data_IF_218469432489
#
_entry.id   IF_218469432489
#
_cell.length_a   1.000
_cell.length_b   1.000
_cell.length_c   1.000
_cell.angle_alpha   90.00
_cell.angle_beta   90.00
_cell.angle_gamma   90.00
#
_symmetry.space_group_name_H-M   'P 1'
#
loop_
_entity.id
_entity.type
_entity.pdbx_description
1 polymer ?
#
# COMPACT_ATOMS: atom_id res chain seq x y z
N UNK A 1 -32.70 28.63 13.36
CA UNK A 1 -33.07 30.27 13.19
C UNK A 1 -32.48 31.18 14.74
N UNK A 2 -31.56 31.83 14.80
CA UNK A 2 -31.48 32.61 15.86
C UNK A 2 -32.69 34.09 16.11
N UNK A 3 -33.12 33.83 17.26
CA UNK A 3 -34.05 35.05 17.36
C UNK A 3 -33.00 36.52 17.58
N UNK A 4 -33.67 37.24 16.97
CA UNK A 4 -32.66 38.87 17.05
C UNK A 4 -33.27 39.57 18.31
N UNK A 5 -34.01 39.09 19.13
CA UNK A 5 -34.30 39.44 20.41
C UNK A 5 -33.71 39.28 21.83
N UNK A 6 -32.36 38.27 21.55
CA UNK A 6 -31.44 37.72 22.66
C UNK A 6 -30.29 38.52 22.42
N UNK A 7 -30.22 39.56 23.23
CA UNK A 7 -29.02 40.51 23.66
C UNK A 7 -27.90 39.59 24.15
N UNK A 8 -26.67 39.53 23.63
CA UNK A 8 -25.57 39.13 24.09
C UNK A 8 -25.03 39.90 25.46
N UNK A 9 -24.92 39.01 26.65
CA UNK A 9 -23.87 40.10 27.39
C UNK A 9 -22.43 40.10 27.06
N UNK A 10 -22.42 41.43 27.26
CA UNK A 10 -21.19 41.95 26.75
C UNK A 10 -19.68 41.71 27.86
N UNK A 11 -20.47 41.32 29.31
CA UNK A 11 -18.93 40.99 30.12
C UNK A 11 -19.96 39.71 31.01
N UNK A 12 -19.13 38.99 30.80
CA UNK A 12 -19.89 37.38 31.96
C UNK A 12 -18.54 37.47 32.93
N UNK A 13 -19.04 37.26 34.13
CA UNK A 13 -18.22 36.35 35.16
C UNK A 13 -18.67 35.05 35.30
N UNK A 14 -17.29 34.16 35.70
CA UNK A 14 -17.79 33.24 36.07
C UNK A 14 -17.33 32.89 37.73
N UNK A 15 -18.16 31.87 38.23
CA UNK A 15 -17.89 31.16 39.79
C UNK A 15 -17.53 29.32 39.39
N UNK A 16 -16.35 29.10 39.94
CA UNK A 16 -16.13 27.42 40.24
C UNK A 16 -16.11 27.30 41.81
N UNK A 17 -16.10 26.18 42.05
CA UNK A 17 -15.53 25.32 43.20
C UNK A 17 -13.97 25.52 42.84
N UNK A 18 -13.11 25.34 43.82
CA UNK A 18 -11.61 24.83 43.42
C UNK A 18 -11.44 23.43 43.43
N UNK A 19 -12.17 22.78 44.44
CA UNK A 19 -12.35 21.32 44.66
C UNK A 19 -12.99 20.69 43.25
N UNK A 20 -14.36 21.01 42.91
CA UNK A 20 -14.91 20.41 42.15
C UNK A 20 -14.96 20.78 40.37
N UNK A 21 -14.54 20.37 39.55
CA UNK A 21 -14.80 20.88 37.87
C UNK A 21 -15.92 20.52 37.50
N UNK A 22 -16.62 19.81 37.90
CA UNK A 22 -17.73 19.25 37.14
C UNK A 22 -19.00 20.71 37.24
N UNK A 23 -19.08 21.28 37.81
CA UNK A 23 -20.46 23.13 37.86
C UNK A 23 -19.00 23.71 37.86
N UNK A 24 -19.84 24.87 36.90
CA UNK A 24 -19.22 26.32 36.44
C UNK A 24 -20.67 26.82 36.38
N UNK A 25 -20.63 28.28 37.52
CA UNK A 25 -21.64 29.16 37.28
C UNK A 25 -21.43 30.29 36.22
N UNK A 26 -22.25 30.81 35.69
CA UNK A 26 -21.87 31.67 34.84
C UNK A 26 -22.79 32.62 34.97
N UNK A 27 -22.39 34.49 34.96
CA UNK A 27 -23.29 35.23 35.69
C UNK A 27 -22.86 36.21 34.37
N UNK A 28 -24.18 36.40 33.69
CA UNK A 28 -24.89 37.69 32.54
C UNK A 28 -24.45 38.58 32.85
N UNK A 29 -24.50 38.69 33.92
CA UNK A 29 -24.55 40.37 34.37
C UNK A 29 -23.72 40.58 35.97
N UNK A 30 -23.75 41.38 35.94
CA UNK A 30 -21.79 41.52 37.24
C UNK A 30 -23.16 42.73 38.41
N UNK A 31 -22.33 41.53 39.60
CA UNK A 31 -23.21 41.72 40.83
C UNK A 31 -24.97 41.60 40.84
N UNK A 32 -25.45 40.81 39.84
CA UNK A 32 -26.48 40.13 40.19
C UNK A 32 -26.62 38.82 40.59
N UNK A 33 -27.38 38.54 40.94
CA UNK A 33 -28.05 37.08 41.64
C UNK A 33 -28.13 35.82 40.31
N UNK A 34 -28.27 36.67 39.32
CA UNK A 34 -29.05 35.72 38.47
C UNK A 34 -27.87 34.72 37.74
N UNK A 35 -27.76 33.45 37.43
CA UNK A 35 -26.66 33.03 37.12
C UNK A 35 -27.11 31.95 36.46
N UNK A 36 -26.40 30.85 35.36
CA UNK A 36 -26.49 30.27 34.36
C UNK A 36 -25.56 28.83 35.01
N UNK A 37 -25.89 27.64 35.37
CA UNK A 37 -25.41 26.66 35.77
C UNK A 37 -25.24 25.96 34.75
N UNK A 38 -23.71 25.89 34.08
CA UNK A 38 -23.16 24.95 33.37
C UNK A 38 -22.56 23.88 33.53
N UNK A 39 -22.02 22.37 33.06
CA UNK A 39 -22.17 21.65 33.56
C UNK A 39 -20.86 20.51 32.37
N UNK A 40 -19.81 19.97 32.62
CA UNK A 40 -19.27 19.41 31.59
C UNK A 40 -19.43 19.02 30.50
N UNK A 41 -19.04 19.19 29.24
CA UNK A 41 -19.65 18.47 27.78
C UNK A 41 -19.01 16.96 27.79
N UNK A 42 -19.17 16.29 27.12
CA UNK A 42 -19.06 15.34 26.64
C UNK A 42 -17.43 14.46 26.64
N UNK A 43 -16.88 15.88 26.35
CA UNK A 43 -15.50 15.60 25.81
C UNK A 43 -14.88 16.24 27.08
N UNK A 44 -15.07 16.59 27.84
CA UNK A 44 -14.69 16.96 29.12
C UNK A 44 -15.15 16.08 30.54
N UNK A 45 -15.86 14.97 29.89
CA UNK A 45 -16.36 13.98 30.74
C UNK A 45 -15.53 13.31 31.77
N UNK A 46 -13.92 13.05 31.07
CA UNK A 46 -12.75 12.37 31.69
C UNK A 46 -12.03 13.86 33.03
N UNK A 47 -12.04 14.45 33.04
CA UNK A 47 -12.36 15.86 34.31
C UNK A 47 -12.95 15.54 35.38
N UNK A 48 -14.01 14.54 35.11
CA UNK A 48 -15.33 14.90 36.27
C UNK A 48 -14.85 14.37 37.68
N UNK A 49 -15.39 14.76 38.80
CA UNK A 49 -14.93 14.57 39.91
C UNK A 49 -13.46 14.83 39.95
N UNK A 50 -12.98 15.57 39.18
CA UNK A 50 -11.46 16.02 40.07
C UNK A 50 -11.76 17.76 40.29
N UNK A 51 -10.40 17.83 40.86
CA UNK A 51 -10.26 19.29 41.32
C UNK A 51 -9.43 20.29 40.53
N UNK A 52 -9.67 21.39 40.28
CA UNK A 52 -9.13 22.47 39.44
C UNK A 52 -7.89 22.77 38.86
N UNK A 53 -7.14 22.40 40.21
CA UNK A 53 -5.45 21.72 40.39
C UNK A 53 -5.12 20.41 39.37
N UNK A 54 -5.65 19.62 39.46
CA UNK A 54 -5.16 18.44 39.19
C UNK A 54 -5.70 18.37 37.43
N UNK A 55 -6.63 18.95 37.02
CA UNK A 55 -6.94 19.23 35.60
C UNK A 55 -6.12 20.36 35.07
N UNK A 56 -5.80 21.39 35.59
CA UNK A 56 -4.21 21.91 35.26
C UNK A 56 -3.43 21.15 35.20
N UNK A 57 -2.67 20.47 35.82
CA UNK A 57 -1.36 19.78 35.93
C UNK A 57 -1.68 18.75 34.73
N UNK A 58 -2.63 18.08 34.39
CA UNK A 58 -3.11 17.04 33.42
C UNK A 58 -2.81 17.87 32.09
N UNK A 59 -3.43 19.32 31.97
CA UNK A 59 -3.33 20.03 30.71
C UNK A 59 -2.02 20.56 30.77
N UNK A 60 -1.11 20.92 31.68
CA UNK A 60 -0.05 21.42 31.53
C UNK A 60 1.07 20.00 30.36
N UNK A 61 1.01 18.79 31.33
CA UNK A 61 1.50 17.82 31.01
C UNK A 61 0.90 17.42 29.23
N UNK A 62 -0.42 17.21 28.99
CA UNK A 62 -0.92 17.09 27.66
C UNK A 62 -0.31 18.17 26.26
N UNK A 63 0.09 19.55 27.26
CA UNK A 63 1.04 20.46 26.72
C UNK A 63 2.24 20.58 26.05
N UNK A 64 2.96 20.14 27.39
CA UNK A 64 4.24 19.67 27.01
C UNK A 64 4.63 18.51 26.26
N UNK A 65 3.65 17.80 26.30
CA UNK A 65 3.73 16.02 25.14
C UNK A 65 3.28 16.42 23.79
N UNK A 66 2.12 16.97 23.74
CA UNK A 66 1.79 17.96 21.97
C UNK A 66 3.28 18.61 21.79
N UNK A 67 3.95 19.31 22.43
CA UNK A 67 4.58 20.29 22.03
C UNK A 67 5.86 19.46 21.51
N UNK A 68 6.16 18.27 22.46
CA UNK A 68 7.31 17.62 22.43
C UNK A 68 7.23 16.55 20.71
N UNK A 69 5.84 16.26 20.83
CA UNK A 69 5.40 15.26 19.88
C UNK A 69 5.67 15.99 18.66
N UNK A 70 5.19 17.25 18.45
CA UNK A 70 5.45 17.92 17.03
C UNK A 70 7.07 18.66 17.00
N UNK A 71 7.86 18.77 17.99
CA UNK A 71 9.34 18.61 17.36
C UNK A 71 9.61 17.07 17.07
N UNK A 72 9.49 16.26 17.63
CA UNK A 72 9.89 14.61 17.15
C UNK A 72 9.38 14.64 15.58
N UNK A 73 7.77 14.89 15.03
CA UNK A 73 7.27 14.71 14.14
C UNK A 73 7.63 15.74 13.29
N UNK A 74 8.67 16.67 13.22
CA UNK A 74 9.33 17.89 12.68
C UNK A 74 10.77 17.18 12.11
N UNK A 75 11.25 16.83 13.07
CA UNK A 75 12.83 15.77 12.93
C UNK A 75 12.57 14.74 11.64
N UNK A 76 11.40 13.93 12.39
CA UNK A 76 11.07 12.85 11.30
C UNK A 76 10.78 13.04 9.81
N UNK A 77 10.49 14.53 9.96
CA UNK A 77 9.67 14.64 8.59
C UNK A 77 10.99 15.28 7.54
N UNK A 78 11.91 15.62 8.43
CA UNK A 78 13.27 16.67 8.25
C UNK A 78 14.08 15.11 7.57
N UNK A 79 13.87 13.77 8.48
CA UNK A 79 15.12 13.08 8.26
C UNK A 79 14.12 11.97 6.76
N UNK A 80 12.84 12.24 6.84
CA UNK A 80 12.42 11.02 5.65
C UNK A 80 13.20 11.80 4.27
N UNK A 81 13.28 13.57 4.03
CA UNK A 81 12.68 14.02 3.00
C UNK A 81 14.32 13.99 2.99
N UNK A 82 15.29 14.60 3.30
CA UNK A 82 17.09 14.11 3.55
C UNK A 82 16.70 12.45 2.84
N UNK A 83 16.57 11.07 3.48
CA UNK A 83 16.21 9.79 2.93
C UNK A 83 15.76 10.57 1.07
N UNK A 84 14.43 10.96 0.95
CA UNK A 84 14.30 10.98 -0.12
C UNK A 84 15.04 11.52 -1.31
N UNK A 85 15.74 12.72 -1.11
CA UNK A 85 16.82 13.62 -1.80
C UNK A 85 18.08 12.14 -2.15
N UNK A 86 18.72 11.73 -0.68
CA UNK A 86 19.65 10.91 -1.32
C UNK A 86 19.39 9.71 -1.85
N UNK A 87 18.17 9.37 -2.04
CA UNK A 87 17.68 8.20 -2.91
C UNK A 87 17.58 8.61 -4.48
N UNK A 88 17.07 9.70 -4.99
CA UNK A 88 17.43 10.72 -5.91
C UNK A 88 18.47 10.76 -6.63
N UNK A 89 19.49 11.36 -5.68
CA UNK A 89 20.95 11.68 -5.95
C UNK A 89 21.49 10.17 -6.06
N UNK A 90 21.42 9.07 -5.73
CA UNK A 90 22.19 8.20 -5.91
C UNK A 90 21.38 6.95 -6.86
N UNK A 91 19.94 7.01 -6.95
CA UNK A 91 19.67 7.24 -8.23
C UNK A 91 20.29 7.52 -9.81
N UNK A 92 20.30 8.50 -9.60
CA UNK A 92 20.65 10.07 -10.65
C UNK A 92 22.16 9.45 -11.12
N UNK A 93 22.79 9.55 -9.98
CA UNK A 93 24.27 9.00 -9.96
C UNK A 93 24.65 7.25 -10.85
N UNK A 94 23.57 6.86 -10.41
CA UNK A 94 23.85 5.07 -11.20
C UNK A 94 23.14 5.13 -12.51
N UNK A 95 22.54 6.27 -12.98
CA UNK A 95 21.75 6.36 -14.21
C UNK A 95 22.98 6.71 -15.40
N UNK A 96 23.02 6.29 -15.93
CA UNK A 96 24.05 6.08 -17.33
C UNK A 96 24.00 7.67 -17.47
N UNK A 97 24.31 8.29 -17.91
CA UNK A 97 24.21 9.74 -19.37
C UNK A 97 24.23 9.40 -20.62
N UNK A 98 22.64 8.88 -20.60
CA UNK A 98 22.49 8.54 -22.54
C UNK A 98 22.65 9.64 -23.19
N UNK A 99 23.51 9.96 -24.07
CA UNK A 99 23.59 10.74 -24.96
C UNK A 99 22.96 10.29 -26.45
N UNK A 100 22.68 8.99 -26.43
CA UNK A 100 21.78 8.36 -27.42
C UNK A 100 20.28 8.40 -28.13
N UNK A 101 19.64 8.59 -28.84
CA UNK A 101 18.47 8.86 -29.01
C UNK A 101 17.80 7.46 -28.83
N UNK A 102 16.46 7.07 -28.40
CA UNK A 102 16.09 6.31 -27.52
C UNK A 102 15.68 5.09 -28.89
N UNK A 103 15.67 6.00 -30.12
CA UNK A 103 15.38 4.38 -30.88
C UNK A 103 16.58 3.46 -31.07
N UNK A 104 17.79 4.05 -31.06
CA UNK A 104 19.01 3.31 -31.07
C UNK A 104 18.86 2.01 -29.47
N UNK A 105 18.41 2.49 -28.35
CA UNK A 105 17.94 1.98 -27.10
C UNK A 105 17.36 1.30 -27.81
N UNK A 106 16.65 1.21 -27.83
CA UNK A 106 15.01 -0.10 -27.79
C UNK A 106 16.00 -0.75 -28.94
N UNK A 107 16.70 -0.74 -30.08
CA UNK A 107 17.17 -1.74 -30.92
C UNK A 107 18.16 -2.84 -30.34
N UNK A 108 19.03 -1.89 -29.17
CA UNK A 108 19.87 -2.74 -28.39
C UNK A 108 19.14 -3.83 -27.10
N UNK A 109 18.19 -3.13 -26.48
CA UNK A 109 17.47 -4.33 -26.34
C UNK A 109 16.83 -5.47 -26.60
N UNK A 110 16.02 -4.96 -27.80
CA UNK A 110 15.72 -6.26 -28.86
C UNK A 110 17.21 -7.04 -28.92
N UNK A 111 18.07 -7.05 -29.26
CA UNK A 111 19.17 -7.68 -29.62
C UNK A 111 19.62 -7.86 -28.53
N UNK A 112 20.16 -7.28 -27.29
CA UNK A 112 20.49 -7.99 -25.84
C UNK A 112 19.52 -9.37 -25.50
N UNK A 113 17.95 -9.03 -25.91
CA UNK A 113 16.89 -10.17 -25.29
C UNK A 113 16.98 -11.45 -26.23
N UNK A 114 17.23 -11.01 -27.38
CA UNK A 114 17.39 -12.50 -28.37
C UNK A 114 18.69 -13.21 -28.16
N UNK A 115 19.60 -12.38 -27.72
CA UNK A 115 20.81 -13.19 -27.27
C UNK A 115 20.78 -14.08 -25.65
N UNK A 116 20.37 -13.30 -24.76
CA UNK A 116 19.92 -13.89 -23.76
C UNK A 116 18.65 -15.20 -24.02
N UNK A 117 18.03 -15.19 -24.50
CA UNK A 117 16.88 -16.08 -24.92
C UNK A 117 17.79 -17.11 -26.02
N UNK A 118 18.73 -16.91 -26.68
CA UNK A 118 19.47 -17.81 -27.84
C UNK A 118 20.50 -18.84 -26.88
N UNK A 119 21.15 -17.88 -26.16
CA UNK A 119 22.14 -18.29 -24.83
C UNK A 119 21.31 -19.68 -23.66
N UNK A 120 20.35 -18.80 -23.42
CA UNK A 120 19.56 -20.00 -22.89
C UNK A 120 18.79 -21.43 -23.30
N UNK A 121 18.18 -21.39 -24.82
CA UNK A 121 17.53 -22.46 -25.52
C UNK A 121 19.41 -23.29 -25.64
N UNK A 122 20.59 -22.63 -26.29
CA UNK A 122 21.86 -23.84 -26.50
C UNK A 122 21.98 -24.55 -24.99
N UNK A 123 21.89 -22.86 -24.03
CA UNK A 123 22.03 -24.14 -22.37
C UNK A 123 21.07 -25.23 -22.11
N UNK A 124 19.95 -25.53 -22.67
CA UNK A 124 18.88 -25.87 -22.72
C UNK A 124 19.23 -27.15 -23.73
N UNK A 125 19.90 -26.93 -24.66
CA UNK A 125 19.74 -28.16 -25.51
C UNK A 125 20.91 -28.64 -25.24
N UNK A 126 22.18 -28.27 -24.53
CA UNK A 126 23.35 -28.73 -24.29
C UNK A 126 22.90 -29.95 -22.89
N UNK A 127 21.55 -29.78 -21.87
CA UNK A 127 21.17 -30.37 -21.28
C UNK A 127 20.56 -31.84 -21.60
N UNK A 128 19.76 -31.54 -23.13
CA UNK A 128 18.83 -32.44 -23.41
C UNK A 128 19.57 -33.17 -24.36
N UNK A 129 21.17 -32.87 -24.43
CA UNK A 129 21.79 -34.18 -25.20
C UNK A 129 21.87 -35.22 -24.37
N UNK A 130 21.36 -36.55 -24.99
CA UNK A 130 21.07 -37.92 -24.36
C UNK A 130 22.68 -37.87 -24.26
N UNK A 131 23.41 -38.54 -22.92
CA UNK A 131 24.38 -39.21 -22.67
C UNK A 131 24.67 -40.47 -22.99
N UNK A 132 25.66 -40.36 -23.48
CA UNK A 132 25.95 -41.78 -24.71
C UNK A 132 26.48 -42.95 -23.52
N UNK A 133 25.96 -42.63 -22.56
CA UNK A 133 26.32 -43.55 -20.87
C UNK A 133 25.51 -43.60 -19.92
N UNK A 134 24.76 -44.57 -20.06
CA UNK A 134 23.69 -45.07 -18.79
C UNK A 134 22.74 -45.93 -19.77
N UNK A 135 22.77 -47.40 -19.11
CA UNK A 135 21.66 -48.40 -19.22
C UNK A 135 20.30 -47.90 -19.49
N UNK A 136 19.42 -47.80 -20.60
CA UNK A 136 18.12 -47.75 -20.72
C UNK A 136 17.44 -48.27 -19.27
N UNK A 137 16.69 -47.32 -19.05
CA UNK A 137 16.06 -46.89 -17.62
C UNK A 137 14.90 -48.16 -18.27
N UNK A 138 14.55 -49.26 -16.94
CA UNK A 138 13.39 -50.22 -16.76
C UNK A 138 11.96 -49.45 -16.48
N UNK A 139 11.32 -49.28 -17.77
CA UNK A 139 10.06 -48.67 -17.93
C UNK A 139 9.01 -50.02 -16.89
N UNK A 140 8.62 -49.82 -16.50
CA UNK A 140 7.13 -50.45 -15.51
C UNK A 140 5.86 -49.51 -16.22
N UNK A 141 4.94 -50.79 -16.71
CA UNK A 141 3.90 -50.68 -16.67
C UNK A 141 3.00 -50.63 -15.58
N UNK A 142 2.12 -49.84 -15.90
CA UNK A 142 1.08 -49.42 -14.83
C UNK A 142 0.23 -50.76 -14.42
N UNK A 143 -0.39 -50.91 -15.66
CA UNK A 143 -1.47 -52.64 -15.42
C UNK A 143 -0.71 -54.17 -15.79
N UNK A 144 -0.08 -54.47 -14.94
CA UNK A 144 0.77 -55.98 -15.06
C UNK A 144 -0.69 -57.11 -15.36
N UNK A 145 -1.59 -56.40 -16.71
CA UNK A 145 -2.47 -57.75 -16.56
C UNK A 145 -2.02 -58.27 -18.08
N UNK A 146 -1.54 -59.01 -18.54
CA UNK A 146 -1.74 -59.88 -19.87
C UNK A 146 -1.55 -59.01 -20.96
N UNK A 147 -0.20 -59.03 -21.34
CA UNK A 147 0.45 -59.29 -22.67
C UNK A 147 -0.11 -59.59 -23.59
N UNK A 148 -1.51 -59.55 -24.23
CA UNK A 148 -2.13 -60.13 -25.64
C UNK A 148 -3.11 -59.60 -26.50
N UNK A 149 -3.43 -58.61 -25.99
CA UNK A 149 -3.97 -57.71 -27.36
C UNK A 149 -2.94 -56.31 -27.67
N UNK A 150 -2.49 -56.81 -29.10
CA UNK A 150 -1.56 -55.97 -29.48
C UNK A 150 -2.70 -54.72 -30.17
N UNK A 151 -2.33 -53.68 -29.07
CA UNK A 151 -3.17 -52.64 -29.20
C UNK A 151 -2.64 -51.77 -30.31
N UNK A 152 -2.85 -51.47 -31.25
CA UNK A 152 -2.13 -51.05 -32.22
C UNK A 152 -1.89 -49.45 -31.83
N UNK A 153 -0.43 -48.93 -31.61
CA UNK A 153 -0.38 -47.54 -31.21
C UNK A 153 0.06 -46.84 -32.51
N UNK A 154 -0.55 -47.52 -33.54
CA UNK A 154 -0.06 -46.32 -35.31
C UNK A 154 -0.49 -45.33 -34.99
N UNK A 155 0.23 -44.48 -35.27
CA UNK A 155 -0.07 -43.26 -35.33
C UNK A 155 -1.06 -42.94 -36.19
N UNK A 156 -2.62 -42.28 -36.24
CA UNK A 156 -3.26 -41.65 -37.24
C UNK A 156 -2.50 -41.18 -38.61
N UNK A 157 -2.94 -41.97 -39.44
CA UNK A 157 -3.18 -41.32 -40.99
C UNK A 157 -3.09 -40.64 -41.06
N UNK A 158 -2.47 -39.55 -41.68
CA UNK A 158 -2.35 -38.59 -42.23
C UNK A 158 -3.81 -38.37 -43.49
N UNK A 159 -5.05 -37.58 -42.79
CA UNK A 159 -6.38 -37.42 -43.61
C UNK A 159 -6.26 -35.94 -44.47
N UNK A 160 -6.25 -36.62 -45.91
CA UNK A 160 -6.00 -34.84 -46.39
C UNK A 160 -7.42 -34.14 -47.08
N UNK A 161 -8.43 -34.60 -46.03
CA UNK A 161 -9.63 -34.17 -46.37
C UNK A 161 -9.82 -33.26 -45.27
N UNK A 162 -9.32 -33.31 -43.92
CA UNK A 162 -9.42 -33.02 -42.78
C UNK A 162 -8.76 -31.38 -42.72
N UNK A 163 -8.15 -31.27 -43.85
CA UNK A 163 -7.09 -30.20 -43.88
C UNK A 163 -6.55 -29.37 -45.37
N UNK A 164 -7.88 -29.65 -46.17
CA UNK A 164 -8.21 -28.56 -47.35
C UNK A 164 -8.64 -28.00 -47.10
N UNK A 165 -8.15 -26.64 -47.68
CA UNK A 165 -9.38 -25.74 -47.37
C UNK A 165 -10.44 -25.84 -48.49
N UNK A 166 -12.28 -25.25 -48.37
CA UNK A 166 -12.73 -25.84 -49.02
C UNK A 166 -12.57 -24.74 -50.31
N UNK A 167 -12.98 -25.47 -51.70
CA UNK A 167 -12.61 -24.61 -53.23
C UNK A 167 -13.07 -23.20 -53.26
N UNK A 168 -12.66 -22.60 -53.29
CA UNK A 168 -12.78 -21.38 -53.67
C UNK A 168 -13.66 -20.79 -54.98
N UNK A 169 -15.38 -20.90 -54.68
CA UNK A 169 -16.24 -20.78 -55.83
C UNK A 169 -15.88 -19.55 -56.89
N UNK A 170 -15.14 -19.82 -57.86
CA UNK A 170 -15.06 -18.87 -59.23
C UNK A 170 -16.44 -18.65 -59.46
N UNK A 171 -17.00 -17.36 -58.83
CA UNK A 171 -17.83 -16.54 -59.46
C UNK A 171 -17.72 -16.31 -61.09
N UNK A 172 -18.49 -17.10 -62.12
CA UNK A 172 -18.73 -16.32 -63.26
C UNK A 172 -20.24 -15.23 -63.75
#
# INVERSE_FOLDING_TARGET
>A
QRSTDIARPQHLEAAYDPVLVDTIYLFPQVGSRVFWRCNLTERSRQFKGLSFWEVWDIQAQEKHNKANAKQDELTKRRELEAFIQQTIQKANKLTPSTTEPKSTRIKQIKTNKKEAVTSERKKRAEHLKPSSSGDEAKVIPFNAVEADDQEDYSLPTYVPELFQDPPEKDES
#
